data_IF_361502866306
#
_entry.id   IF_361502866306
#
_cell.length_a   1.000
_cell.length_b   1.000
_cell.length_c   1.000
_cell.angle_alpha   90.00
_cell.angle_beta   90.00
_cell.angle_gamma   90.00
#
_symmetry.space_group_name_H-M   'P 1'
#
loop_
_entity.id
_entity.type
_entity.pdbx_description
1 polymer ?
#
# COMPACT_ATOMS: atom_id res chain seq x y z
N UNK A 1 -8.35 -17.22 -18.39
CA UNK A 1 -7.67 -16.04 -18.04
C UNK A 1 -7.49 -16.48 -15.97
N UNK A 2 -6.39 -16.08 -15.94
CA UNK A 2 -5.75 -16.30 -14.26
C UNK A 2 -6.53 -14.58 -13.77
N UNK A 3 -7.31 -15.23 -12.43
CA UNK A 3 -7.86 -13.97 -11.97
C UNK A 3 -7.07 -13.24 -10.60
N UNK A 4 -5.47 -13.66 -11.12
CA UNK A 4 -4.32 -13.11 -10.10
C UNK A 4 -4.01 -11.99 -10.95
N UNK A 5 -3.20 -10.70 -9.97
CA UNK A 5 -2.96 -9.66 -10.53
C UNK A 5 -2.99 -8.20 -11.47
N UNK A 6 -5.07 -9.03 -12.27
CA UNK A 6 -5.41 -7.71 -12.91
C UNK A 6 -4.42 -6.57 -12.98
N UNK A 7 -4.26 -6.23 -13.97
CA UNK A 7 -4.12 -5.03 -14.16
C UNK A 7 -5.11 -3.57 -14.14
N UNK A 8 -5.29 -2.83 -14.08
CA UNK A 8 -6.16 -1.55 -13.89
C UNK A 8 -5.77 -0.57 -15.26
N UNK A 9 -6.85 -1.09 -15.90
CA UNK A 9 -6.86 0.03 -17.05
C UNK A 9 -7.49 1.69 -16.54
N UNK A 10 -6.34 2.38 -17.04
CA UNK A 10 -6.18 3.72 -16.76
C UNK A 10 -6.74 4.70 -17.57
N UNK A 11 -6.30 4.47 -18.98
CA UNK A 11 -6.77 4.95 -20.40
C UNK A 11 -6.66 4.01 -21.43
N UNK A 12 -7.48 4.51 -22.33
CA UNK A 12 -7.31 3.97 -23.39
C UNK A 12 -8.08 2.24 -23.70
N UNK A 13 -7.59 1.06 -24.03
CA UNK A 13 -7.77 -0.16 -24.43
C UNK A 13 -6.81 -1.01 -24.00
N UNK A 14 -7.45 -2.40 -23.55
CA UNK A 14 -6.18 -3.53 -23.70
C UNK A 14 -5.75 -3.82 -24.83
N UNK A 15 -4.53 -4.93 -25.35
CA UNK A 15 -3.85 -5.20 -26.23
C UNK A 15 -4.73 -6.40 -26.91
N UNK A 16 -5.54 -6.06 -28.31
CA UNK A 16 -5.88 -7.01 -29.05
C UNK A 16 -5.30 -7.74 -29.90
N UNK A 17 -3.97 -7.47 -30.40
CA UNK A 17 -3.32 -8.38 -30.86
C UNK A 17 -1.72 -7.99 -30.45
N UNK A 18 -0.35 -9.01 -30.99
CA UNK A 18 0.65 -8.87 -30.75
C UNK A 18 1.52 -7.35 -30.99
N UNK A 19 1.15 -6.76 -32.05
CA UNK A 19 1.40 -5.94 -32.08
C UNK A 19 1.11 -4.20 -31.02
N UNK A 20 0.64 -4.66 -30.11
CA UNK A 20 0.02 -3.57 -29.63
C UNK A 20 0.05 -4.13 -27.93
N UNK A 21 0.57 -3.22 -27.21
CA UNK A 21 0.94 -2.83 -25.47
C UNK A 21 0.50 -1.94 -24.60
N UNK A 22 -0.11 -2.07 -23.67
CA UNK A 22 -0.23 -1.37 -22.27
C UNK A 22 0.45 -0.62 -21.64
N UNK A 23 1.06 0.06 -21.23
CA UNK A 23 2.56 0.70 -20.57
C UNK A 23 2.03 1.40 -19.27
N UNK A 24 3.05 1.36 -18.70
CA UNK A 24 2.91 2.64 -17.28
C UNK A 24 2.77 4.23 -17.77
N UNK A 25 1.74 4.80 -17.12
CA UNK A 25 1.31 5.88 -17.44
C UNK A 25 3.20 6.74 -16.92
N UNK A 26 3.93 6.77 -16.27
CA UNK A 26 5.41 7.17 -16.22
C UNK A 26 5.89 7.10 -17.38
N UNK A 27 5.79 5.83 -18.07
CA UNK A 27 7.12 5.82 -19.22
C UNK A 27 5.98 7.39 -20.14
N UNK A 28 4.42 7.40 -20.72
CA UNK A 28 4.33 8.32 -21.01
C UNK A 28 4.42 9.74 -20.78
N UNK A 29 4.47 10.23 -19.28
CA UNK A 29 4.95 11.24 -19.07
C UNK A 29 5.73 11.99 -18.66
N UNK A 30 7.33 11.09 -18.49
CA UNK A 30 8.64 11.24 -18.56
C UNK A 30 9.12 11.36 -19.82
N UNK A 31 8.75 10.68 -21.15
CA UNK A 31 9.50 10.32 -22.26
C UNK A 31 8.53 11.21 -23.15
N UNK A 32 7.42 12.36 -23.23
CA UNK A 32 6.29 12.91 -23.64
C UNK A 32 5.55 11.77 -24.79
N UNK A 33 5.17 10.75 -24.65
CA UNK A 33 4.59 10.08 -25.59
C UNK A 33 3.13 10.15 -25.15
N UNK A 34 2.24 9.35 -26.38
CA UNK A 34 1.19 9.63 -26.04
C UNK A 34 0.60 7.97 -26.85
N UNK A 35 -0.47 7.74 -26.21
CA UNK A 35 -1.13 6.85 -27.00
C UNK A 35 -0.96 6.87 -28.13
N UNK A 36 -1.62 5.51 -28.98
CA UNK A 36 -0.92 5.53 -30.34
C UNK A 36 0.47 5.48 -30.75
N UNK A 37 1.18 6.59 -30.00
CA UNK A 37 2.50 5.92 -30.33
C UNK A 37 3.65 4.84 -30.16
N UNK A 38 4.63 4.57 -31.03
CA UNK A 38 4.73 3.51 -31.22
C UNK A 38 6.36 3.32 -30.95
N UNK A 39 6.40 2.15 -29.69
CA UNK A 39 8.06 2.17 -29.25
C UNK A 39 8.87 1.15 -29.49
N UNK A 40 10.10 0.32 -29.29
CA UNK A 40 10.60 -0.75 -30.16
C UNK A 40 10.95 -1.08 -28.54
N UNK A 41 10.38 -2.37 -28.36
CA UNK A 41 10.46 -3.61 -27.39
C UNK A 41 11.13 -4.68 -27.81
N UNK A 42 12.36 -5.37 -27.41
CA UNK A 42 12.49 -6.74 -27.92
C UNK A 42 12.67 -6.61 -29.36
N UNK A 43 13.26 -5.26 -29.67
CA UNK A 43 13.70 -5.39 -31.46
C UNK A 43 12.56 -5.53 -32.18
N UNK A 44 10.99 -4.97 -31.70
CA UNK A 44 10.02 -4.87 -32.39
C UNK A 44 8.86 -3.83 -32.05
N UNK A 45 8.64 -3.34 -32.97
CA UNK A 45 7.66 -2.01 -32.97
C UNK A 45 6.37 -2.90 -32.61
N UNK A 46 5.94 -1.98 -31.43
CA UNK A 46 4.95 -1.87 -30.59
C UNK A 46 4.24 -0.72 -30.47
N UNK A 47 2.93 -0.88 -30.79
CA UNK A 47 1.85 0.48 -30.44
C UNK A 47 1.42 0.14 -29.19
N UNK A 48 1.37 1.56 -28.59
CA UNK A 48 0.94 2.13 -27.19
C UNK A 48 -0.37 2.15 -27.20
N UNK A 49 -1.73 1.10 -26.77
CA UNK A 49 -3.16 1.36 -26.95
C UNK A 49 -3.75 1.89 -25.65
N UNK A 50 -3.00 1.96 -24.37
CA UNK A 50 -3.48 2.52 -23.38
C UNK A 50 -2.41 2.55 -22.16
N UNK A 51 -3.01 2.59 -21.26
CA UNK A 51 -1.86 3.21 -19.83
C UNK A 51 -2.68 1.93 -18.79
N UNK A 52 -1.64 1.48 -17.85
CA UNK A 52 -1.87 0.64 -17.04
C UNK A 52 -1.67 0.88 -15.49
N UNK A 53 -2.48 0.11 -14.71
CA UNK A 53 -1.88 0.35 -13.38
C UNK A 53 -1.19 -1.31 -13.06
N UNK A 54 -0.23 -1.54 -12.43
CA UNK A 54 0.29 -2.93 -12.31
C UNK A 54 -0.14 -3.14 -10.53
N UNK A 55 -0.78 -4.45 -10.34
CA UNK A 55 -1.19 -4.60 -8.73
C UNK A 55 0.81 -4.97 -8.48
N UNK A 56 1.27 -5.01 -8.67
CA UNK A 56 2.71 -5.38 -8.54
C UNK A 56 3.59 -3.80 -8.24
N UNK A 57 3.19 -3.19 -9.23
CA UNK A 57 4.08 -1.90 -9.58
C UNK A 57 3.33 -0.34 -9.37
N UNK A 58 3.17 -0.40 -8.04
CA UNK A 58 1.73 0.62 -7.72
C UNK A 58 2.43 1.61 -6.80
N UNK A 59 3.87 1.48 -6.50
CA UNK A 59 4.19 2.65 -5.90
C UNK A 59 5.03 3.17 -6.96
N UNK A 60 5.16 5.01 -6.70
CA UNK A 60 5.67 5.77 -7.46
C UNK A 60 7.59 5.58 -6.87
N UNK A 61 8.15 4.57 -6.16
CA UNK A 61 9.40 4.07 -5.80
C UNK A 61 9.02 2.50 -6.67
N UNK A 62 10.40 2.67 -7.61
CA UNK A 62 10.08 1.25 -7.99
C UNK A 62 11.34 0.45 -7.40
N UNK A 63 10.88 -0.92 -7.59
CA UNK A 63 11.81 -2.13 -6.86
C UNK A 63 13.51 -1.94 -7.72
N UNK A 64 14.32 -2.07 -7.11
CA UNK A 64 15.98 -2.41 -7.53
C UNK A 64 15.71 -4.10 -8.14
N UNK A 65 15.94 -3.91 -9.49
CA UNK A 65 16.76 -4.72 -10.14
C UNK A 65 18.35 -5.10 -10.13
N UNK A 66 18.89 -6.43 -10.79
CA UNK A 66 20.23 -6.60 -11.05
C UNK A 66 20.18 -6.42 -12.53
N UNK A 67 19.08 -5.93 -13.48
CA UNK A 67 19.42 -5.23 -14.95
C UNK A 67 19.24 -4.36 -15.14
N UNK A 68 20.37 -3.67 -16.47
CA UNK A 68 19.93 -2.06 -16.64
C UNK A 68 21.10 -1.27 -15.68
N UNK A 69 20.15 -0.41 -15.14
CA UNK A 69 20.46 0.98 -14.16
C UNK A 69 20.16 0.34 -12.80
N UNK A 70 19.99 -0.64 -12.50
CA UNK A 70 19.68 -1.40 -11.21
C UNK A 70 18.49 -0.71 -10.70
N UNK A 71 17.22 -0.18 -11.83
CA UNK A 71 16.10 -0.01 -10.98
C UNK A 71 14.75 -0.23 -12.36
N UNK A 72 13.97 -1.28 -11.69
CA UNK A 72 12.49 -1.11 -13.02
C UNK A 72 11.69 0.53 -13.40
N UNK A 73 12.58 1.05 -14.13
CA UNK A 73 11.99 2.29 -14.49
C UNK A 73 10.37 1.85 -14.86
N UNK A 74 9.91 1.24 -16.12
CA UNK A 74 8.66 1.19 -16.15
C UNK A 74 8.56 -0.16 -16.61
N UNK A 75 7.00 -0.21 -16.63
CA UNK A 75 6.21 -1.61 -17.11
C UNK A 75 5.96 -1.72 -18.64
N UNK A 76 5.64 -2.52 -18.79
CA UNK A 76 4.44 -3.02 -20.01
C UNK A 76 3.95 -3.96 -20.51
N UNK A 77 2.44 -4.55 -20.98
CA UNK A 77 1.73 -5.85 -20.67
C UNK A 77 1.58 -5.92 -22.21
N UNK A 78 1.43 -7.11 -22.21
CA UNK A 78 1.18 -7.38 -23.53
C UNK A 78 0.43 -8.72 -24.12
N UNK A 79 0.16 -9.34 -25.02
CA UNK A 79 -0.15 -10.36 -25.41
C UNK A 79 0.19 -11.59 -24.93
N UNK A 80 0.02 -12.68 -24.45
CA UNK A 80 0.52 -13.49 -24.17
C UNK A 80 1.83 -14.34 -25.54
N UNK A 81 1.75 -14.06 -26.33
CA UNK A 81 2.22 -14.62 -27.79
C UNK A 81 3.10 -14.20 -28.44
N UNK A 82 3.40 -13.01 -27.42
CA UNK A 82 4.79 -11.78 -27.81
C UNK A 82 5.55 -12.48 -26.89
N UNK A 83 5.29 -12.47 -25.72
CA UNK A 83 6.91 -13.69 -24.64
C UNK A 83 7.23 -15.03 -25.34
N UNK A 84 7.86 -15.07 -26.19
CA UNK A 84 8.11 -16.62 -26.49
C UNK A 84 9.10 -17.31 -25.94
N UNK A 85 8.79 -17.26 -24.29
CA UNK A 85 9.80 -17.91 -23.33
C UNK A 85 9.25 -19.31 -23.33
N UNK A 86 10.20 -19.96 -23.29
CA UNK A 86 9.95 -21.44 -22.97
C UNK A 86 9.63 -21.80 -21.74
N UNK A 87 10.27 -21.31 -20.71
CA UNK A 87 9.86 -21.30 -19.37
C UNK A 87 9.58 -20.25 -18.92
N UNK A 88 8.32 -20.06 -17.65
CA UNK A 88 8.07 -19.21 -17.02
C UNK A 88 8.44 -18.80 -15.55
N UNK A 89 8.62 -17.27 -15.76
CA UNK A 89 10.03 -17.20 -14.63
C UNK A 89 9.36 -16.89 -13.24
N UNK A 90 8.23 -16.63 -13.53
CA UNK A 90 6.95 -16.87 -11.64
C UNK A 90 6.03 -17.58 -11.43
N UNK A 91 5.44 -18.10 -10.64
CA UNK A 91 4.44 -18.68 -10.17
C UNK A 91 3.84 -18.12 -9.30
N UNK A 92 2.32 -17.77 -9.28
CA UNK A 92 1.48 -17.31 -8.52
C UNK A 92 0.87 -18.07 -7.81
N UNK A 93 0.80 -18.53 -6.54
CA UNK A 93 -0.03 -19.55 -5.90
C UNK A 93 -1.30 -18.59 -5.11
N UNK A 94 -2.71 -18.85 -4.95
CA UNK A 94 -3.65 -18.35 -4.45
C UNK A 94 -4.19 -19.22 -3.06
N UNK A 95 -4.12 -18.76 -1.75
CA UNK A 95 -4.93 -19.60 -0.92
C UNK A 95 -6.06 -19.28 -0.96
N UNK A 96 -7.23 -19.95 -0.86
CA UNK A 96 -8.86 -20.00 -0.72
C UNK A 96 -9.12 -19.48 0.08
N UNK A 97 -8.77 -19.94 1.34
CA UNK A 97 -8.75 -19.47 2.79
C UNK A 97 -8.69 -18.02 3.35
N UNK A 98 -7.41 -17.55 2.56
CA UNK A 98 -6.79 -16.12 2.68
C UNK A 98 -7.73 -15.19 2.13
N UNK A 99 -8.18 -15.51 0.78
CA UNK A 99 -9.80 -14.35 0.38
C UNK A 99 -10.57 -14.14 1.18
N UNK A 100 -11.14 -14.70 1.88
CA UNK A 100 -12.09 -14.15 3.16
C UNK A 100 -11.47 -13.50 4.53
N UNK A 101 -10.26 -13.78 4.49
CA UNK A 101 -9.58 -12.99 5.58
C UNK A 101 -9.62 -11.45 5.83
N UNK A 102 -9.11 -11.37 6.48
CA UNK A 102 -8.72 -9.42 6.75
C UNK A 102 -6.84 -9.42 6.44
N UNK A 103 -6.97 -8.81 5.60
CA UNK A 103 -5.40 -8.65 5.00
C UNK A 103 -4.51 -8.06 6.11
N UNK A 104 -3.40 -8.62 6.26
CA UNK A 104 -2.34 -8.41 7.51
C UNK A 104 -3.29 -9.03 8.79
N UNK A 105 -4.26 -9.46 9.05
CA UNK A 105 -4.76 -9.93 10.72
C UNK A 105 -3.70 -11.31 10.83
N UNK A 106 -3.79 -11.60 11.98
CA UNK A 106 -2.67 -12.75 12.61
C UNK A 106 -3.09 -14.36 11.82
N UNK A 107 -4.46 -14.34 11.80
CA UNK A 107 -5.03 -15.56 11.06
C UNK A 107 -4.58 -15.55 9.72
N UNK A 108 -4.54 -14.56 8.97
CA UNK A 108 -3.99 -14.73 7.91
C UNK A 108 -2.57 -14.57 7.52
N UNK A 109 -2.02 -13.76 8.23
CA UNK A 109 -0.32 -14.45 8.57
C UNK A 109 -0.07 -15.62 8.74
N UNK A 110 -0.59 -16.49 9.62
CA UNK A 110 -0.66 -17.58 10.09
C UNK A 110 -0.55 -18.63 9.10
N UNK A 111 -2.11 -18.58 7.80
CA UNK A 111 -2.61 -19.37 7.20
C UNK A 111 -1.60 -19.30 6.07
N UNK A 112 -1.07 -18.03 5.74
CA UNK A 112 0.27 -17.74 4.21
C UNK A 112 1.76 -18.47 5.05
N UNK A 113 2.11 -18.49 6.57
CA UNK A 113 3.02 -18.89 6.66
C UNK A 113 3.03 -20.22 6.45
N UNK A 114 2.44 -20.98 6.98
CA UNK A 114 1.81 -22.75 6.43
C UNK A 114 1.60 -23.12 5.41
N UNK A 115 1.26 -21.85 4.66
CA UNK A 115 1.33 -22.48 3.14
C UNK A 115 3.00 -22.67 2.43
N UNK A 116 3.72 -21.09 3.04
CA UNK A 116 5.06 -21.09 2.59
C UNK A 116 6.03 -22.00 3.11
N UNK A 117 6.12 -22.47 4.33
CA UNK A 117 6.22 -23.78 4.99
C UNK A 117 5.87 -25.00 3.95
N UNK A 118 5.45 -25.01 3.20
CA UNK A 118 4.84 -26.62 3.00
C UNK A 118 5.30 -26.35 1.23
N UNK A 119 5.99 -25.09 0.65
CA UNK A 119 6.18 -24.97 -0.06
C UNK A 119 8.06 -25.34 -0.12
N UNK A 120 8.63 -24.10 1.06
CA UNK A 120 9.86 -24.48 1.33
C UNK A 120 10.01 -25.61 1.32
N UNK A 121 9.65 -27.07 2.05
CA UNK A 121 9.66 -28.09 2.36
C UNK A 121 10.50 -28.98 1.03
N UNK A 122 9.42 -28.57 0.00
CA UNK A 122 9.45 -29.14 -1.49
C UNK A 122 10.61 -29.05 -2.10
N UNK A 123 11.18 -27.65 -2.04
CA UNK A 123 11.94 -26.70 -2.54
C UNK A 123 13.07 -27.64 -2.97
N UNK A 124 14.23 -28.18 -2.42
CA UNK A 124 15.25 -28.94 -2.81
C UNK A 124 14.94 -30.35 -3.21
N UNK A 125 14.10 -31.04 -3.03
CA UNK A 125 13.39 -31.85 -3.69
C UNK A 125 13.08 -31.42 -5.31
N UNK A 126 12.30 -30.35 -5.81
CA UNK A 126 12.10 -29.71 -6.65
C UNK A 126 13.24 -29.25 -7.73
N UNK A 127 13.65 -28.28 -6.73
CA UNK A 127 15.15 -27.88 -7.75
C UNK A 127 16.28 -29.33 -8.23
N UNK A 128 16.61 -30.55 -7.51
CA UNK A 128 17.27 -31.59 -7.85
C UNK A 128 16.50 -32.23 -9.13
N UNK A 129 14.57 -32.48 -8.84
CA UNK A 129 14.58 -33.23 -10.23
C UNK A 129 14.60 -32.34 -11.67
N UNK A 130 14.45 -30.88 -11.50
CA UNK A 130 14.41 -29.50 -12.11
C UNK A 130 16.08 -29.44 -13.03
N UNK A 131 17.22 -30.08 -12.03
CA UNK A 131 18.38 -30.20 -12.68
C UNK A 131 18.42 -31.30 -12.88
N UNK A 132 18.20 -32.47 -12.91
CA UNK A 132 18.46 -33.89 -13.58
C UNK A 132 17.68 -33.73 -14.73
N UNK A 133 16.09 -33.15 -15.13
CA UNK A 133 15.38 -33.05 -16.31
C UNK A 133 16.38 -31.94 -16.89
N UNK A 134 16.85 -30.62 -16.62
CA UNK A 134 17.69 -29.87 -17.59
C UNK A 134 19.33 -30.85 -18.06
N UNK A 135 20.01 -31.17 -17.14
CA UNK A 135 21.22 -31.80 -17.44
C UNK A 135 21.32 -32.78 -17.72
N UNK A 136 20.33 -33.77 -16.91
CA UNK A 136 20.64 -35.20 -17.23
C UNK A 136 21.03 -36.00 -18.06
N UNK A 137 20.60 -35.51 -19.44
CA UNK A 137 20.60 -36.57 -20.48
C UNK A 137 22.24 -36.02 -20.99
N UNK A 138 22.56 -34.45 -20.62
CA UNK A 138 23.82 -34.10 -21.02
C UNK A 138 24.76 -34.92 -20.34
N UNK A 139 24.64 -35.00 -19.41
CA UNK A 139 26.08 -35.78 -17.94
C UNK A 139 26.17 -37.42 -18.50
N UNK A 140 24.71 -38.00 -18.66
CA UNK A 140 24.89 -39.62 -19.28
C UNK A 140 25.27 -39.58 -20.35
N UNK A 141 25.01 -38.62 -21.67
CA UNK A 141 25.71 -38.44 -22.73
C UNK A 141 27.39 -38.94 -22.45
N UNK A 142 27.56 -37.39 -22.16
CA UNK A 142 28.81 -37.16 -21.89
C UNK A 142 29.93 -38.32 -20.91
N UNK A 143 29.03 -38.75 -19.94
CA UNK A 143 29.89 -39.96 -19.11
C UNK A 143 29.95 -41.18 -20.41
N UNK A 144 29.28 -41.52 -21.18
CA UNK A 144 28.92 -42.51 -22.95
C UNK A 144 30.33 -41.99 -23.23
N UNK A 145 30.96 -41.21 -23.48
CA UNK A 145 31.76 -40.44 -24.47
C UNK A 145 33.28 -40.19 -23.67
N UNK A 146 33.16 -40.74 -22.11
CA UNK A 146 34.51 -40.48 -21.28
C UNK A 146 34.90 -38.82 -20.86
N UNK A 147 33.99 -38.12 -21.64
CA UNK A 147 34.27 -36.48 -21.34
C UNK A 147 33.77 -36.06 -20.30
N UNK A 148 34.90 -35.55 -19.40
CA UNK A 148 34.31 -35.00 -18.25
C UNK A 148 33.70 -33.36 -18.47
N UNK A 149 32.67 -33.82 -17.89
CA UNK A 149 32.09 -31.91 -17.94
C UNK A 149 32.43 -31.49 -16.95
N UNK A 150 32.48 -30.24 -16.98
CA UNK A 150 32.72 -29.04 -15.58
C UNK A 150 31.58 -28.77 -15.33
N UNK A 151 31.46 -29.35 -13.62
CA UNK A 151 29.99 -29.53 -13.06
C UNK A 151 29.73 -27.61 -12.99
N UNK A 152 31.09 -26.86 -12.62
CA UNK A 152 30.67 -25.34 -12.33
C UNK A 152 29.41 -24.72 -13.31
N UNK A 153 29.67 -24.89 -14.75
CA UNK A 153 28.86 -24.61 -16.00
C UNK A 153 27.40 -25.13 -15.49
N UNK A 154 26.62 -25.81 -14.49
CA UNK A 154 25.85 -26.41 -14.49
C UNK A 154 24.86 -25.83 -13.21
N UNK A 155 24.13 -24.05 -13.64
CA UNK A 155 23.66 -24.09 -12.33
C UNK A 155 22.21 -24.52 -11.91
N UNK A 156 22.01 -24.59 -11.15
CA UNK A 156 21.40 -25.41 -10.38
C UNK A 156 20.53 -24.34 -10.07
N UNK A 157 19.05 -25.15 -10.66
CA UNK A 157 17.91 -24.02 -10.17
C UNK A 157 17.65 -23.42 -8.60
N UNK A 158 16.87 -22.60 -8.47
CA UNK A 158 17.25 -21.74 -7.22
C UNK A 158 15.56 -21.66 -7.15
N UNK A 159 14.74 -21.75 -6.79
CA UNK A 159 13.31 -21.21 -5.83
C UNK A 159 13.96 -19.77 -5.15
N UNK A 160 12.74 -18.87 -5.13
CA UNK A 160 13.06 -17.54 -4.40
C UNK A 160 10.94 -18.00 -4.24
N UNK A 161 11.19 -17.81 -2.75
CA UNK A 161 9.57 -17.63 -2.44
C UNK A 161 9.27 -16.77 -1.35
N UNK A 162 8.25 -15.95 -2.32
CA UNK A 162 8.03 -14.17 -1.58
C UNK A 162 6.45 -14.41 -0.87
N UNK A 163 6.21 -13.68 -0.56
CA UNK A 163 5.08 -13.60 0.45
C UNK A 163 4.39 -12.16 -0.37
N UNK A 164 3.39 -11.41 -0.08
CA UNK A 164 2.75 -10.54 -0.67
C UNK A 164 3.51 -9.35 0.30
N UNK A 165 4.37 -9.92 1.29
CA UNK A 165 5.15 -8.36 2.14
C UNK A 165 6.16 -7.96 1.20
N UNK A 166 6.74 -9.15 0.64
CA UNK A 166 8.06 -8.89 -0.02
C UNK A 166 7.92 -8.30 -1.04
N UNK A 167 6.83 -7.84 -1.63
CA UNK A 167 6.44 -6.83 -2.96
C UNK A 167 6.79 -5.49 -2.46
N UNK A 168 7.47 -4.96 -2.87
CA UNK A 168 8.42 -3.35 -2.15
C UNK A 168 6.70 -2.30 -2.64
N UNK A 169 6.00 -1.85 -3.86
CA UNK A 169 4.99 -1.54 -3.69
C UNK A 169 4.11 -1.66 -2.49
N UNK A 170 4.06 -3.18 -2.02
CA UNK A 170 3.09 -3.41 -0.83
C UNK A 170 3.23 -2.79 0.53
N UNK A 171 4.33 -3.50 0.89
CA UNK A 171 5.53 -2.75 1.59
C UNK A 171 5.64 -1.46 1.92
N UNK A 172 5.78 -0.75 0.79
CA UNK A 172 5.68 0.51 1.70
C UNK A 172 4.20 1.08 1.45
N UNK A 173 3.28 0.56 1.12
CA UNK A 173 1.77 1.30 1.45
C UNK A 173 1.48 0.87 2.70
N UNK A 174 1.83 -0.81 3.31
CA UNK A 174 2.17 -1.02 4.61
C UNK A 174 2.65 -0.32 5.83
N UNK A 175 4.38 0.26 5.70
CA UNK A 175 4.66 0.66 6.01
C UNK A 175 4.12 2.27 6.60
N UNK A 176 3.94 3.50 5.01
CA UNK A 176 3.02 4.29 5.35
C UNK A 176 1.84 4.45 5.87
N UNK A 177 0.67 3.24 5.70
CA UNK A 177 -0.07 3.26 6.43
C UNK A 177 0.45 3.11 8.30
N UNK A 178 1.24 1.68 8.61
CA UNK A 178 1.69 1.80 9.95
C UNK A 178 2.05 3.57 11.05
N UNK A 179 3.00 4.08 9.34
CA UNK A 179 3.14 5.39 10.13
C UNK A 179 2.39 6.30 10.61
N UNK A 180 0.94 6.53 9.65
CA UNK A 180 -0.02 7.10 10.00
C UNK A 180 -0.80 6.90 11.35
N UNK A 181 -1.10 5.32 11.52
CA UNK A 181 -1.47 4.69 12.62
C UNK A 181 -0.90 4.96 13.87
N UNK A 182 0.65 4.73 13.85
CA UNK A 182 1.53 5.78 14.82
C UNK A 182 0.81 7.56 15.08
N UNK A 183 1.36 7.86 14.07
CA UNK A 183 0.39 9.58 14.15
C UNK A 183 0.21 9.44 14.59
N UNK A 184 -1.63 9.23 14.39
CA UNK A 184 -2.86 9.17 14.52
C UNK A 184 -2.67 8.93 16.66
N UNK A 185 -2.01 8.09 16.84
CA UNK A 185 -2.03 7.81 18.22
C UNK A 185 -0.98 8.78 18.85
N UNK A 186 -0.43 9.17 18.44
CA UNK A 186 0.88 10.35 19.27
C UNK A 186 -0.09 11.87 19.05
N UNK A 187 -0.20 12.23 18.24
CA UNK A 187 -0.58 13.22 17.93
C UNK A 187 -1.65 14.00 18.81
N UNK A 188 -2.70 13.06 19.15
CA UNK A 188 -4.01 13.62 19.81
C UNK A 188 -3.61 14.08 21.51
N UNK A 189 -2.59 13.11 22.08
CA UNK A 189 -2.13 13.43 23.30
C UNK A 189 -1.13 14.55 22.88
N UNK A 190 -0.43 14.76 22.58
CA UNK A 190 0.10 16.18 22.82
C UNK A 190 -0.58 17.35 22.44
N UNK A 191 -1.61 17.65 21.54
CA UNK A 191 -2.59 17.95 21.03
C UNK A 191 -3.62 18.35 22.50
N UNK A 192 -3.82 17.11 23.11
CA UNK A 192 -4.81 17.47 24.20
C UNK A 192 -3.87 17.90 25.56
N UNK A 193 -2.44 17.75 25.61
CA UNK A 193 -1.91 18.40 26.46
C UNK A 193 -2.17 19.85 26.42
N UNK A 194 -1.90 20.37 25.14
CA UNK A 194 -1.47 21.65 24.44
C UNK A 194 -2.82 22.04 24.91
N UNK A 195 -3.87 21.69 24.56
CA UNK A 195 -5.40 22.16 24.99
C UNK A 195 -5.94 22.58 26.22
N UNK A 196 -5.34 21.92 27.87
CA UNK A 196 -5.17 21.68 28.93
C UNK A 196 -4.63 22.82 29.24
N UNK A 197 -3.67 23.48 28.48
CA UNK A 197 -2.35 24.14 29.33
C UNK A 197 -3.53 25.57 28.86
N UNK A 198 -3.67 25.53 27.64
CA UNK A 198 -4.16 26.99 26.84
C UNK A 198 -5.64 27.35 27.53
N UNK A 199 -6.46 25.76 28.15
CA UNK A 199 -7.67 26.58 28.90
C UNK A 199 -7.21 26.87 30.44
N UNK A 200 -6.01 26.06 31.20
CA UNK A 200 -6.22 26.50 32.29
C UNK A 200 -5.45 27.74 32.51
N UNK A 201 -4.74 28.37 31.38
CA UNK A 201 -4.30 29.71 31.16
C UNK A 201 -5.46 30.75 30.73
N UNK A 202 -6.21 30.40 30.43
CA UNK A 202 -7.36 31.45 29.51
C UNK A 202 -8.52 31.25 30.78
N UNK A 203 -8.61 30.49 31.91
CA UNK A 203 -9.44 30.46 32.99
C UNK A 203 -8.90 31.13 34.03
N UNK A 204 -7.63 31.16 34.08
CA UNK A 204 -6.63 32.03 35.30
C UNK A 204 -6.88 33.48 34.35
N UNK A 205 -7.00 33.78 33.17
CA UNK A 205 -7.26 34.86 33.03
C UNK A 205 -8.25 35.65 33.73
N UNK A 206 -9.58 35.00 33.39
CA UNK A 206 -10.80 35.24 33.12
C UNK A 206 -11.53 35.50 34.25
N UNK A 207 -10.56 34.23 35.58
CA UNK A 207 -10.99 34.64 37.44
C UNK A 207 -10.17 35.89 37.76
N UNK A 208 -9.18 36.52 37.21
CA UNK A 208 -8.41 37.04 37.73
C UNK A 208 -8.61 38.66 37.25
N UNK A 209 -10.00 38.46 35.98
CA UNK A 209 -10.68 40.08 35.44
C UNK A 209 -11.62 39.85 36.27
N UNK A 210 -12.25 38.90 36.38
CA UNK A 210 -13.60 39.10 37.08
C UNK A 210 -13.10 39.40 38.85
N UNK A 211 -12.30 39.22 39.14
CA UNK A 211 -12.28 38.82 40.70
C UNK A 211 -12.41 40.40 41.88
N UNK A 212 -12.67 41.67 41.04
CA UNK A 212 -13.59 42.45 41.65
C UNK A 212 -15.40 42.05 41.69
N UNK A 213 -15.84 41.68 40.43
CA UNK A 213 -17.20 41.12 40.86
C UNK A 213 -17.12 39.74 41.87
N UNK A 214 -16.57 38.81 41.74
CA UNK A 214 -16.51 37.78 42.25
C UNK A 214 -16.82 37.81 44.02
N UNK A 215 -15.75 39.19 44.06
CA UNK A 215 -15.82 39.99 45.77
C UNK A 215 -16.96 40.44 46.09
N UNK A 216 -17.52 41.05 44.82
CA UNK A 216 -18.85 41.59 45.29
C UNK A 216 -19.96 40.60 45.49
N UNK A 217 -20.05 39.59 45.16
CA UNK A 217 -20.66 38.37 45.06
C UNK A 217 -20.61 38.10 45.95
N UNK A 218 -19.45 37.50 46.57
CA UNK A 218 -19.11 36.84 48.00
C UNK A 218 -19.58 37.47 48.82
N UNK A 219 -19.38 38.90 49.27
CA UNK A 219 -19.83 40.14 49.97
C UNK A 219 -21.59 39.99 50.46
N UNK A 220 -21.95 39.66 49.12
CA UNK A 220 -23.53 39.53 48.88
C UNK A 220 -23.84 38.23 49.33
N UNK A 221 -23.19 37.24 49.82
CA UNK A 221 -23.06 36.31 50.76
C UNK A 221 -23.56 35.15 49.47
N UNK A 222 -23.66 35.21 48.00
CA UNK A 222 -23.50 34.11 47.25
C UNK A 222 -22.19 33.09 47.74
N UNK A 223 -23.15 31.09 47.19
CA UNK A 223 -22.15 30.43 47.66
C UNK A 223 -21.05 30.38 46.50
N UNK A 224 -19.82 29.67 46.97
CA UNK A 224 -18.39 30.07 46.21
C UNK A 224 -18.71 29.08 44.88
N UNK A 225 -19.60 27.83 45.24
CA UNK A 225 -20.47 26.88 43.96
C UNK A 225 -20.91 28.09 42.80
N UNK A 226 -21.86 28.79 43.50
CA UNK A 226 -22.48 29.85 41.92
C UNK A 226 -21.61 30.56 41.54
N UNK A 227 -20.69 31.20 42.20
CA UNK A 227 -20.09 31.98 41.37
C UNK A 227 -18.68 31.16 40.40
N UNK A 228 -18.29 29.92 40.79
CA UNK A 228 -17.77 29.25 39.83
C UNK A 228 -18.45 28.27 38.94
N UNK A 229 -19.53 28.41 38.98
CA UNK A 229 -20.63 28.08 37.85
C UNK A 229 -20.51 28.43 36.58
N UNK A 230 -20.65 29.76 36.75
CA UNK A 230 -20.35 30.46 35.40
C UNK A 230 -19.21 29.81 34.68
N UNK A 231 -17.87 29.49 35.15
CA UNK A 231 -16.62 29.09 34.85
C UNK A 231 -16.68 27.87 34.44
N UNK A 232 -17.45 27.56 34.77
CA UNK A 232 -17.52 25.74 34.49
C UNK A 232 -18.49 25.55 33.15
N UNK A 233 -19.71 26.59 33.16
CA UNK A 233 -20.41 26.57 32.17
C UNK A 233 -19.85 26.49 31.13
N UNK A 234 -18.85 27.96 31.02
CA UNK A 234 -18.68 28.58 29.70
C UNK A 234 -17.69 27.59 29.04
N UNK A 235 -16.49 26.54 30.07
CA UNK A 235 -15.92 25.86 29.51
C UNK A 235 -16.36 24.83 29.14
N UNK A 236 -17.65 24.04 29.49
CA UNK A 236 -18.43 23.05 29.08
C UNK A 236 -18.69 23.34 28.12
N UNK A 237 -19.28 24.44 27.52
CA UNK A 237 -19.71 24.99 26.53
C UNK A 237 -18.93 25.34 25.04
N UNK A 238 -17.65 25.74 25.48
CA UNK A 238 -16.70 25.79 24.72
C UNK A 238 -15.86 24.35 24.53
N UNK A 239 -15.69 23.27 25.21
CA UNK A 239 -15.42 22.56 25.12
C UNK A 239 -16.68 21.34 24.06
N UNK A 240 -17.74 21.11 24.37
CA UNK A 240 -18.79 20.36 23.41
C UNK A 240 -18.83 21.38 21.61
N UNK A 241 -18.85 22.61 22.14
CA UNK A 241 -19.18 23.11 20.81
C UNK A 241 -18.04 22.80 19.68
N UNK A 242 -16.60 22.79 20.44
CA UNK A 242 -15.33 22.75 19.80
C UNK A 242 -15.01 21.22 19.37
N UNK A 243 -15.55 20.55 20.36
CA UNK A 243 -15.67 19.23 19.63
C UNK A 243 -16.38 18.77 19.14
N UNK A 244 -17.56 19.12 18.73
CA UNK A 244 -18.69 19.10 17.84
C UNK A 244 -18.24 19.59 16.26
N UNK A 245 -17.48 20.92 16.49
CA UNK A 245 -16.83 21.47 14.90
C UNK A 245 -15.28 20.68 14.75
N UNK A 246 -14.75 20.19 15.47
CA UNK A 246 -13.37 19.48 15.70
C UNK A 246 -13.98 17.88 14.78
N UNK A 247 -15.08 17.15 15.07
CA UNK A 247 -15.34 16.00 14.40
C UNK A 247 -15.44 16.61 13.32
N UNK A 248 -16.78 17.58 12.87
CA UNK A 248 -17.53 17.77 12.15
C UNK A 248 -16.48 18.03 10.76
N UNK A 249 -15.05 18.91 11.02
CA UNK A 249 -14.20 19.24 10.71
C UNK A 249 -13.34 18.33 10.37
N UNK A 250 -12.69 17.53 10.87
CA UNK A 250 -11.34 16.96 10.92
C UNK A 250 -11.96 15.71 10.36
N UNK A 251 -13.38 14.61 10.55
CA UNK A 251 -13.68 13.88 9.95
C UNK A 251 -14.06 13.79 8.24
N UNK A 252 -13.75 15.36 7.51
CA UNK A 252 -13.96 15.63 6.23
C UNK A 252 -12.31 15.69 5.85
N UNK A 253 -11.65 16.63 6.30
CA UNK A 253 -10.48 17.24 6.15
C UNK A 253 -9.47 16.22 6.16
N UNK A 254 -9.22 15.53 7.23
CA UNK A 254 -8.52 14.29 7.60
C UNK A 254 -7.94 13.69 5.85
N UNK A 255 -8.92 13.08 6.48
CA UNK A 255 -9.47 11.87 5.20
C UNK A 255 -9.29 12.34 3.77
N UNK A 256 -9.18 13.54 3.83
CA UNK A 256 -8.77 14.70 1.97
C UNK A 256 -7.83 15.00 1.73
N UNK A 257 -6.86 14.67 3.25
CA UNK A 257 -5.58 15.11 2.82
C UNK A 257 -4.56 14.25 2.47
N UNK A 258 -4.78 12.79 3.55
CA UNK A 258 -4.49 11.61 3.85
C UNK A 258 -4.43 11.33 1.99
N UNK A 259 -5.91 11.32 1.29
CA UNK A 259 -6.25 10.73 0.16
C UNK A 259 -5.28 11.46 -0.68
N UNK A 260 -5.04 13.02 -0.58
CA UNK A 260 -4.38 13.86 -1.55
C UNK A 260 -2.78 13.20 -1.83
N UNK A 261 -1.71 13.02 -0.27
CA UNK A 261 -0.84 12.50 -0.17
C UNK A 261 -0.54 11.27 -0.42
N UNK A 262 -1.51 10.32 -0.43
CA UNK A 262 -1.41 8.63 -1.44
C UNK A 262 -1.57 8.61 -2.04
N UNK A 263 -2.14 9.78 -3.52
CA UNK A 263 -2.45 9.58 -4.55
C UNK A 263 -1.16 9.99 -5.15
N UNK A 264 -0.11 10.61 -4.36
CA UNK A 264 1.16 11.12 -5.18
C UNK A 264 1.80 10.37 -4.94
N UNK A 265 2.17 9.35 -3.94
CA UNK A 265 2.74 8.24 -4.02
C UNK A 265 2.78 6.79 -3.94
N UNK A 266 1.33 7.13 -4.58
CA UNK A 266 0.69 5.73 -4.88
C UNK A 266 -0.10 5.48 -6.06
N UNK A 267 -0.30 4.71 -7.36
CA UNK A 267 -1.21 4.89 -8.46
C UNK A 267 -2.04 3.92 -8.01
N UNK A 268 -3.23 5.19 -7.19
CA UNK A 268 -4.47 4.03 -6.89
C UNK A 268 -5.54 4.74 -8.02
N UNK A 269 -6.40 3.33 -8.34
CA UNK A 269 -7.35 3.31 -9.14
C UNK A 269 -8.43 4.26 -8.33
N UNK A 270 -8.90 5.00 -9.29
CA UNK A 270 -10.04 6.21 -8.82
C UNK A 270 -11.70 5.50 -7.68
N UNK A 271 -11.82 3.99 -8.18
CA UNK A 271 -12.59 3.74 -8.18
C UNK A 271 -12.69 2.81 -6.77
N UNK A 272 -11.30 2.76 -6.17
CA UNK A 272 -11.11 2.90 -4.67
C UNK A 272 -11.32 3.89 -3.57
N UNK A 273 -11.81 5.32 -4.08
CA UNK A 273 -12.01 6.30 -3.51
C UNK A 273 -13.58 6.06 -2.86
N UNK A 274 -14.34 5.16 -3.70
CA UNK A 274 -15.49 5.23 -3.25
C UNK A 274 -16.14 4.60 -2.49
N UNK A 275 -14.95 3.06 -2.12
CA UNK A 275 -15.33 2.07 -1.04
C UNK A 275 -14.44 2.46 0.36
N UNK A 276 -13.91 3.59 0.00
CA UNK A 276 -13.09 4.54 1.10
C UNK A 276 -13.88 4.74 2.09
N UNK A 277 -14.59 5.94 1.72
CA UNK A 277 -16.04 6.48 1.83
C UNK A 277 -16.86 5.47 2.22
N UNK A 278 -17.61 4.70 1.67
CA UNK A 278 -18.33 3.89 2.13
C UNK A 278 -17.64 2.85 3.51
N UNK A 279 -16.83 2.66 3.55
CA UNK A 279 -16.02 1.97 5.03
C UNK A 279 -15.98 2.67 6.18
N UNK A 280 -15.42 3.78 5.70
CA UNK A 280 -15.86 4.53 7.09
C UNK A 280 -16.96 5.56 7.46
N UNK A 281 -18.02 5.49 6.31
CA UNK A 281 -19.48 5.35 6.64
C UNK A 281 -20.08 4.26 7.41
N UNK A 282 -19.13 2.96 7.03
CA UNK A 282 -19.68 1.46 7.62
C UNK A 282 -19.19 1.43 9.27
N UNK A 283 -18.43 1.66 9.56
CA UNK A 283 -17.53 1.82 10.85
C UNK A 283 -18.55 2.75 12.06
N UNK A 284 -19.50 3.28 11.08
CA UNK A 284 -20.14 4.09 12.26
C UNK A 284 -21.68 3.75 12.64
N UNK A 285 -22.08 2.35 11.93
CA UNK A 285 -23.24 1.37 12.54
C UNK A 285 -22.75 0.47 13.77
N UNK A 286 -22.90 0.51 14.85
CA UNK A 286 -22.81 -0.53 16.05
C UNK A 286 -23.54 -1.66 15.90
N UNK A 287 -22.83 -2.76 15.48
CA UNK A 287 -23.43 -4.25 15.34
C UNK A 287 -23.72 -4.63 16.96
#
# INVERSE_FOLDING_TARGET
>A
MYNINKVYLSDGKLPSNNSEIVVDKLLLEENNLKINDTITIMNEKKKIVGTVISPIYFSTERPTTTLGNGKVNYYAYANEEVVKEEAFTNIYITVKQAKKMVTNSDEYLDTISKVIDSVENMKEERQDVRYSELYGEKILEANQYGIQLDESNFIKPKWYIFDRNDNDSYKDLVIASDNLNKLGNVFPIIFFCVAILVSLISMMRMIEEDRTENGTLKSLGFNNFHITSKYIVFSLLATITGGILGILIGSVLIPYVIWNIYKKLFFIPSKFRQRISALILRQREPV
#
